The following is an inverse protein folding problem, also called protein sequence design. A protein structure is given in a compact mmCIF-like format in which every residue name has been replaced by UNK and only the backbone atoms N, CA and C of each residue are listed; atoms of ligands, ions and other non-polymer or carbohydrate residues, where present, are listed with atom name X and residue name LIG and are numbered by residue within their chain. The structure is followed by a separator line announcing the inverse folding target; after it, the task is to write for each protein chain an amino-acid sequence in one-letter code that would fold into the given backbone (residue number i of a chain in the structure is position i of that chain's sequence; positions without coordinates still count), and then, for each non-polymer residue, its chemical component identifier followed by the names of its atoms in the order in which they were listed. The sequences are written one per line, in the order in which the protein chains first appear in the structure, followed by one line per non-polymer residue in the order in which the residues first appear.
data_IF_893479227265
#
_entry.id   IF_893479227265
#
_cell.length_a   1.000
_cell.length_b   1.000
_cell.length_c   1.000
_cell.angle_alpha   90.00
_cell.angle_beta   90.00
_cell.angle_gamma   90.00
#
_symmetry.space_group_name_H-M   'P 1'
#
loop_
_entity.id
_entity.type
_entity.pdbx_description
1 polymer ?
#
# COMPACT_ATOMS: atom_id res chain seq x y z
N UNK A 1 -7.43 -5.43 -26.49
CA UNK A 1 -6.84 -6.57 -25.07
C UNK A 1 -7.25 -5.57 -24.29
N UNK A 2 -8.10 -5.84 -23.01
CA UNK A 2 -7.78 -5.09 -21.87
C UNK A 2 -7.01 -5.03 -20.98
N UNK A 3 -6.47 -4.51 -20.86
CA UNK A 3 -5.18 -4.49 -19.61
C UNK A 3 -5.44 -4.30 -17.74
N UNK A 4 -5.61 -5.45 -17.39
CA UNK A 4 -6.11 -5.14 -16.41
C UNK A 4 -4.99 -6.15 -15.08
N UNK A 5 -4.85 -5.93 -13.77
CA UNK A 5 -4.57 -6.70 -12.64
C UNK A 5 -5.01 -6.76 -11.31
N UNK A 6 -4.07 -7.38 -10.78
CA UNK A 6 -4.84 -7.97 -9.53
C UNK A 6 -3.93 -7.93 -8.36
N UNK A 7 -3.79 -7.66 -7.10
CA UNK A 7 -2.79 -7.62 -6.45
C UNK A 7 -3.71 -7.65 -4.78
N UNK A 8 -3.62 -8.58 -3.78
CA UNK A 8 -4.13 -8.31 -2.65
C UNK A 8 -3.04 -8.66 -1.71
N UNK A 9 -3.62 -7.75 -0.41
CA UNK A 9 -2.94 -7.95 1.33
C UNK A 9 -3.61 -8.11 2.47
N UNK A 10 -3.03 -8.54 3.39
CA UNK A 10 -3.18 -8.93 4.62
C UNK A 10 -3.71 -7.82 5.31
N UNK A 11 -4.41 -8.30 6.79
CA UNK A 11 -4.63 -7.16 7.18
C UNK A 11 -3.19 -7.54 8.58
N UNK A 12 -3.10 -7.12 9.41
CA UNK A 12 -2.27 -7.31 10.83
C UNK A 12 -3.16 -7.73 12.28
N UNK A 13 -2.34 -8.18 12.97
CA UNK A 13 -2.62 -8.20 14.31
C UNK A 13 -1.33 -7.79 15.23
N UNK A 14 -1.66 -7.76 16.53
CA UNK A 14 -0.54 -7.42 17.16
C UNK A 14 -0.15 -8.65 18.35
N UNK A 15 0.36 -9.03 18.12
CA UNK A 15 0.54 -10.64 18.89
C UNK A 15 1.14 -10.44 20.34
N UNK A 16 1.86 -9.49 20.48
CA UNK A 16 2.32 -9.32 22.07
C UNK A 16 2.92 -7.86 21.56
N UNK A 17 2.66 -7.22 22.98
CA UNK A 17 3.55 -5.76 22.70
C UNK A 17 2.53 -4.52 22.76
N UNK A 18 0.99 -4.16 22.48
CA UNK A 18 0.30 -3.03 22.43
C UNK A 18 0.22 -1.92 23.16
N UNK A 19 1.09 -2.60 24.22
CA UNK A 19 1.06 -1.10 25.09
C UNK A 19 2.26 -0.99 25.81
N UNK A 20 3.37 -2.23 25.55
CA UNK A 20 4.72 -1.76 25.76
C UNK A 20 5.51 -1.22 24.97
N UNK A 21 4.87 -1.32 23.75
CA UNK A 21 5.65 -0.42 22.37
C UNK A 21 5.76 1.26 22.84
N UNK A 22 4.91 1.40 23.32
CA UNK A 22 4.58 2.95 23.94
C UNK A 22 5.80 3.45 24.63
N UNK A 23 6.34 2.46 25.69
CA UNK A 23 7.54 2.53 26.55
C UNK A 23 8.82 2.14 25.91
N UNK A 24 8.84 1.92 24.94
CA UNK A 24 10.11 1.52 24.35
C UNK A 24 10.92 -0.23 24.10
N UNK A 25 9.36 -1.05 24.62
CA UNK A 25 9.72 -2.17 24.41
C UNK A 25 9.40 -2.74 22.93
N UNK A 26 9.54 -3.88 22.70
CA UNK A 26 9.47 -4.57 21.77
C UNK A 26 8.15 -5.27 21.05
N UNK A 27 6.89 -5.19 20.75
CA UNK A 27 5.80 -5.25 19.62
C UNK A 27 5.84 -6.28 18.94
N UNK A 28 5.39 -7.37 18.72
CA UNK A 28 5.32 -8.38 17.41
C UNK A 28 3.77 -8.40 16.94
N UNK A 29 4.22 -7.85 15.39
CA UNK A 29 2.54 -8.19 15.04
C UNK A 29 2.88 -9.33 13.44
N UNK A 30 1.82 -9.75 13.40
CA UNK A 30 1.72 -10.72 12.44
C UNK A 30 0.83 -10.36 11.63
N UNK A 31 1.20 -11.11 10.14
CA UNK A 31 0.11 -11.31 8.72
C UNK A 31 -0.95 -11.85 9.06
N UNK A 32 -3.00 -11.42 9.19
CA UNK A 32 -3.76 -11.83 9.02
C UNK A 32 -3.79 -12.57 7.57
N UNK A 33 -3.26 -13.76 7.16
CA UNK A 33 -3.66 -14.66 6.07
C UNK A 33 -4.89 -14.67 5.27
N UNK A 34 -5.80 -14.68 5.97
CA UNK A 34 -7.28 -15.21 5.52
C UNK A 34 -8.30 -13.91 5.17
N UNK A 35 -7.76 -12.74 5.89
CA UNK A 35 -8.14 -11.31 6.35
C UNK A 35 -7.77 -10.56 4.76
N UNK A 36 -8.04 -10.41 3.61
CA UNK A 36 -7.24 -9.39 2.97
C UNK A 36 -8.05 -8.62 2.67
N UNK A 37 -7.47 -7.39 1.58
CA UNK A 37 -8.29 -6.29 0.53
C UNK A 37 -7.32 -7.06 -0.80
N UNK A 38 -8.53 -6.94 -1.80
CA UNK A 38 -8.20 -7.38 -2.65
C UNK A 38 -8.31 -5.90 -3.84
N UNK A 39 -7.27 -5.65 -4.56
CA UNK A 39 -7.50 -4.41 -5.88
C UNK A 39 -7.37 -5.18 -6.59
N UNK A 40 -8.67 -4.96 -8.11
CA UNK A 40 -8.69 -5.33 -9.23
C UNK A 40 -8.24 -3.61 -9.93
N UNK A 41 -7.57 -3.18 -11.13
CA UNK A 41 -7.15 -1.97 -11.66
C UNK A 41 -6.91 -2.61 -13.10
N UNK A 42 -7.74 -1.92 -13.80
CA UNK A 42 -8.03 -1.88 -15.46
C UNK A 42 -7.44 -0.48 -15.82
N UNK A 43 -6.94 -0.84 -16.64
CA UNK A 43 -6.27 0.44 -17.98
C UNK A 43 -7.43 0.51 -18.75
N UNK A 44 -8.30 1.28 -19.06
CA UNK A 44 -9.40 2.02 -19.70
C UNK A 44 -9.01 3.22 -20.82
N UNK A 45 -9.83 3.07 -21.40
CA UNK A 45 -9.94 4.20 -22.96
C UNK A 45 -11.01 5.25 -22.91
N UNK A 46 -11.98 5.56 -21.77
CA UNK A 46 -12.96 6.81 -21.75
C UNK A 46 -12.75 8.15 -21.10
N UNK A 47 -11.00 8.11 -20.72
CA UNK A 47 -10.66 9.40 -19.94
C UNK A 47 -11.30 10.00 -18.51
N UNK A 48 -11.13 8.79 -17.96
CA UNK A 48 -12.29 8.65 -16.81
C UNK A 48 -11.70 7.87 -15.81
N UNK A 49 -11.66 8.20 -14.51
CA UNK A 49 -11.32 7.47 -13.01
C UNK A 49 -12.83 6.92 -12.38
N UNK A 50 -12.66 5.99 -12.30
CA UNK A 50 -13.70 5.02 -11.65
C UNK A 50 -13.08 4.22 -10.49
N UNK A 51 -13.81 4.20 -9.60
CA UNK A 51 -13.41 3.37 -8.49
C UNK A 51 -14.82 2.98 -7.68
N UNK A 52 -14.76 1.53 -7.15
CA UNK A 52 -15.29 1.26 -6.13
C UNK A 52 -15.05 0.84 -4.77
N UNK A 53 -15.81 0.99 -4.05
CA UNK A 53 -15.12 -0.08 -2.76
C UNK A 53 -16.27 -0.66 -2.06
N UNK A 54 -16.56 -2.31 -2.67
CA UNK A 54 -17.46 -3.14 -2.77
C UNK A 54 -18.05 -2.76 -1.10
N UNK A 55 -16.89 -3.32 -0.22
CA UNK A 55 -17.55 -3.03 1.19
C UNK A 55 -17.25 -2.17 2.18
N UNK A 56 -17.16 -0.96 1.64
CA UNK A 56 -16.99 0.43 2.36
C UNK A 56 -18.52 0.82 2.29
N UNK A 57 -19.45 1.16 2.75
CA UNK A 57 -20.84 1.67 2.87
C UNK A 57 -20.78 3.26 2.54
N UNK A 58 -21.20 3.84 1.68
CA UNK A 58 -21.05 5.38 1.48
C UNK A 58 -21.92 6.03 2.55
N UNK A 59 -21.69 6.97 3.18
CA UNK A 59 -22.46 7.70 4.21
C UNK A 59 -23.72 8.34 3.65
N UNK A 60 -23.29 8.63 2.34
CA UNK A 60 -24.61 9.20 1.17
C UNK A 60 -25.65 8.64 1.71
N UNK A 61 -25.29 7.19 1.33
CA UNK A 61 -26.71 5.87 0.79
C UNK A 61 -26.75 5.51 2.44
N UNK A 62 -26.30 5.66 3.40
CA UNK A 62 -26.57 4.94 4.85
C UNK A 62 -27.28 5.89 5.30
N UNK A 63 -27.35 7.63 4.96
CA UNK A 63 -28.14 8.60 6.00
C UNK A 63 -29.33 8.79 5.31
N UNK A 64 -29.59 8.11 3.87
CA UNK A 64 -30.95 7.55 2.68
C UNK A 64 -31.32 6.24 3.13
N UNK A 65 -31.04 5.63 3.71
CA UNK A 65 -31.51 4.16 3.91
C UNK A 65 -30.93 2.89 3.06
N UNK A 66 -30.20 3.49 2.36
CA UNK A 66 -29.98 2.48 0.88
C UNK A 66 -28.68 2.02 1.58
N UNK A 67 -28.21 0.61 0.88
CA UNK A 67 -26.78 -0.28 1.28
C UNK A 67 -25.78 -0.06 -0.14
N UNK A 68 -25.51 1.43 -0.22
CA UNK A 68 -24.61 1.52 -1.36
C UNK A 68 -23.49 1.44 -1.04
N UNK A 69 -22.82 0.89 -1.90
CA UNK A 69 -20.47 1.03 -1.74
C UNK A 69 -20.25 2.84 -1.54
N UNK A 70 -19.16 2.91 -1.36
CA UNK A 70 -18.30 4.11 -1.76
C UNK A 70 -18.11 4.14 -3.38
N UNK A 71 -18.26 4.72 -3.92
CA UNK A 71 -18.03 5.47 -6.02
C UNK A 71 -17.79 6.53 -5.84
N UNK A 72 -16.64 6.42 -6.98
CA UNK A 72 -16.04 7.64 -7.43
C UNK A 72 -15.95 7.45 -8.60
N UNK A 73 -16.72 8.38 -9.61
CA UNK A 73 -16.72 8.51 -11.30
C UNK A 73 -16.05 10.08 -11.46
N UNK A 74 -15.18 10.51 -12.30
CA UNK A 74 -14.59 11.82 -12.27
C UNK A 74 -13.63 11.80 -13.60
N UNK A 75 -13.90 12.52 -14.67
CA UNK A 75 -12.96 12.75 -15.35
C UNK A 75 -11.59 12.77 -15.06
N UNK A 76 -10.47 12.39 -16.19
CA UNK A 76 -9.22 12.84 -15.45
C UNK A 76 -8.65 14.31 -15.51
N UNK A 77 -9.29 14.90 -17.36
CA UNK A 77 -9.35 15.88 -17.19
C UNK A 77 -9.47 16.97 -16.33
N UNK A 78 -10.76 16.90 -15.73
CA UNK A 78 -11.09 17.68 -14.39
C UNK A 78 -10.44 17.32 -13.22
N UNK A 79 -10.54 16.67 -13.29
CA UNK A 79 -9.23 15.94 -12.10
C UNK A 79 -7.77 16.86 -12.28
N UNK A 80 -7.15 16.91 -13.23
CA UNK A 80 -5.69 17.31 -13.61
C UNK A 80 -6.35 19.00 -13.59
N UNK A 81 -7.41 19.68 -14.06
CA UNK A 81 -7.57 20.58 -13.53
C UNK A 81 -7.38 21.15 -12.23
N UNK A 82 -8.45 20.50 -11.57
CA UNK A 82 -8.34 20.80 -9.78
C UNK A 82 -6.79 20.63 -9.30
N UNK A 83 -5.77 19.90 -10.12
CA UNK A 83 -4.68 19.47 -9.36
C UNK A 83 -3.35 20.53 -10.01
N UNK A 84 -3.68 21.13 -11.10
CA UNK A 84 -3.09 21.90 -11.78
C UNK A 84 -2.08 23.12 -10.94
N UNK A 85 -2.81 22.95 -9.64
CA UNK A 85 -1.99 24.27 -8.93
C UNK A 85 -0.65 23.22 -7.91
N UNK A 86 -0.59 22.29 -7.98
CA UNK A 86 0.37 21.03 -7.68
C UNK A 86 1.13 20.51 -7.89
N UNK A 87 1.89 20.92 -9.14
CA UNK A 87 2.96 20.69 -9.87
C UNK A 87 4.36 20.90 -8.57
N UNK A 88 5.03 19.42 -9.42
CA UNK A 88 5.66 19.16 -8.35
C UNK A 88 5.59 18.59 -6.80
N UNK A 89 4.57 17.96 -6.59
CA UNK A 89 4.50 18.10 -5.12
C UNK A 89 4.79 16.40 -5.18
N UNK A 90 4.73 15.50 -6.67
CA UNK A 90 5.08 14.10 -6.72
C UNK A 90 6.95 14.40 -7.46
N UNK A 91 7.69 13.92 -6.45
CA UNK A 91 9.03 13.55 -7.59
C UNK A 91 9.11 12.26 -8.27
N UNK A 92 8.58 11.59 -8.04
CA UNK A 92 8.77 10.68 -9.58
C UNK A 92 8.14 9.23 -8.96
N UNK A 93 7.48 8.63 -9.74
CA UNK A 93 6.68 7.44 -9.31
C UNK A 93 8.21 6.23 -8.18
N UNK A 94 9.57 6.41 -8.34
CA UNK A 94 9.65 5.54 -7.68
C UNK A 94 11.29 6.11 -6.63
N UNK A 95 10.38 7.15 -5.92
CA UNK A 95 10.70 8.02 -5.06
C UNK A 95 9.31 8.28 -3.83
N UNK A 96 9.16 6.99 -3.80
CA UNK A 96 7.84 7.13 -2.56
C UNK A 96 8.02 8.24 -1.50
N UNK A 97 7.09 9.20 -1.35
CA UNK A 97 7.23 10.42 -0.20
C UNK A 97 5.90 10.98 0.11
N UNK A 98 5.71 10.80 1.55
CA UNK A 98 4.45 11.51 1.90
C UNK A 98 4.06 12.85 1.54
N UNK A 99 2.93 13.31 1.21
CA UNK A 99 2.67 14.19 0.52
C UNK A 99 2.46 15.25 1.82
N UNK A 100 2.53 16.67 1.26
CA UNK A 100 2.11 17.99 2.21
C UNK A 100 0.45 18.10 2.53
N UNK A 101 0.62 18.53 3.23
CA UNK A 101 -0.49 18.90 3.95
C UNK A 101 -1.63 19.93 2.95
N UNK A 102 -0.48 20.99 2.53
CA UNK A 102 -1.14 21.89 1.23
C UNK A 102 -1.96 20.86 0.19
N UNK A 103 -1.20 19.74 -0.22
CA UNK A 103 -1.14 18.79 -1.37
C UNK A 103 -2.47 17.97 -1.00
N UNK A 104 -2.52 17.22 0.33
CA UNK A 104 -3.49 17.00 1.15
C UNK A 104 -4.71 17.32 0.51
N UNK A 105 -4.89 18.92 1.15
CA UNK A 105 -6.28 19.93 0.96
C UNK A 105 -6.70 20.15 -0.38
N UNK A 106 -5.23 20.17 -0.95
CA UNK A 106 -5.76 20.18 -2.97
C UNK A 106 -6.47 18.99 -3.52
N UNK A 107 -6.18 17.60 -3.16
CA UNK A 107 -6.72 16.48 -3.27
C UNK A 107 -8.38 16.63 -2.65
N UNK A 108 -8.14 16.99 -1.95
CA UNK A 108 -9.55 17.19 -1.05
C UNK A 108 -10.72 17.73 -1.70
N UNK A 109 -10.19 18.85 -1.93
CA UNK A 109 -10.94 19.74 -2.91
C UNK A 109 -11.46 19.32 -4.54
N UNK A 110 -10.44 18.59 -4.65
CA UNK A 110 -10.47 17.67 -6.11
C UNK A 110 -11.57 17.10 -5.96
N UNK A 111 -12.03 16.17 -5.11
CA UNK A 111 -13.24 15.38 -4.91
C UNK A 111 -14.18 16.10 -3.89
N UNK A 112 -14.49 17.35 -3.94
CA UNK A 112 -15.67 17.98 -2.94
C UNK A 112 -17.09 17.48 -3.28
N UNK A 113 -17.22 17.06 -4.90
CA UNK A 113 -18.66 16.55 -5.83
C UNK A 113 -18.74 15.03 -4.11
N UNK A 114 -17.63 14.75 -3.48
CA UNK A 114 -17.76 13.44 -3.29
C UNK A 114 -18.49 13.54 -1.86
N UNK A 115 -19.52 13.08 -0.68
CA UNK A 115 -19.34 13.24 0.53
C UNK A 115 -18.09 13.12 1.71
N UNK A 116 -17.68 14.22 2.45
CA UNK A 116 -16.89 14.14 3.19
C UNK A 116 -16.38 13.00 3.89
N UNK A 117 -17.33 11.62 4.74
CA UNK A 117 -16.70 10.80 4.90
C UNK A 117 -16.37 9.65 4.12
N UNK A 118 -17.17 9.97 3.09
CA UNK A 118 -16.27 9.04 1.99
C UNK A 118 -15.60 9.57 1.17
N UNK A 119 -14.86 10.70 1.33
CA UNK A 119 -13.46 11.60 0.70
C UNK A 119 -12.28 10.67 1.77
N UNK A 120 -12.42 9.91 2.75
CA UNK A 120 -11.46 9.75 3.47
C UNK A 120 -10.60 8.46 2.67
N UNK A 121 -11.60 7.13 2.05
CA UNK A 121 -10.71 6.80 1.16
C UNK A 121 -10.23 6.71 0.10
N UNK A 122 -10.99 7.99 -0.58
CA UNK A 122 -10.69 7.95 -2.00
C UNK A 122 -9.60 8.85 -2.00
N UNK A 123 -9.25 9.85 -1.08
CA UNK A 123 -8.18 10.78 -1.37
C UNK A 123 -6.80 10.21 -1.45
N UNK A 124 -6.74 8.78 -0.98
CA UNK A 124 -5.17 8.47 -0.92
C UNK A 124 -5.37 7.66 -2.45
N UNK A 125 -6.38 6.66 -2.61
CA UNK A 125 -6.84 6.35 -4.33
C UNK A 125 -6.42 7.22 -4.94
N UNK A 126 -6.75 8.58 -5.35
CA UNK A 126 -6.75 9.40 -5.80
C UNK A 126 -4.90 9.89 -6.08
N UNK A 127 -4.30 9.91 -4.92
CA UNK A 127 -2.85 10.23 -4.51
C UNK A 127 -2.32 8.99 -5.50
N UNK A 128 -2.49 8.37 -4.80
CA UNK A 128 -1.71 7.06 -5.34
C UNK A 128 -1.95 6.34 -7.25
N UNK A 129 -2.86 7.02 -7.45
CA UNK A 129 -3.03 6.94 -8.90
C UNK A 129 -2.80 7.46 -9.81
N UNK A 130 -2.54 9.03 -9.15
CA UNK A 130 -1.85 10.32 -10.16
C UNK A 130 -0.32 9.75 -9.79
N UNK A 131 -0.02 9.36 -8.43
CA UNK A 131 1.54 9.05 -8.02
C UNK A 131 2.73 8.02 -9.08
N UNK A 132 1.45 7.00 -9.36
CA UNK A 132 1.93 5.92 -9.70
C UNK A 132 1.67 5.30 -11.28
N UNK A 133 0.85 6.48 -11.71
CA UNK A 133 0.36 6.97 -13.15
C UNK A 133 0.34 7.56 -13.70
N UNK A 134 1.12 8.71 -13.72
CA UNK A 134 1.30 10.12 -14.14
C UNK A 134 0.89 10.33 -15.80
N UNK A 135 1.71 9.26 -16.60
CA UNK A 135 1.07 9.55 -17.60
C UNK A 135 -0.09 9.29 -18.72
N UNK A 136 -1.52 8.89 -17.65
CA UNK A 136 -2.28 8.70 -17.96
C UNK A 136 -2.72 9.98 -17.34
N UNK A 137 -2.72 11.05 -16.26
CA UNK A 137 -2.76 12.04 -15.58
C UNK A 137 -1.98 13.31 -16.98
N UNK A 138 -1.37 13.11 -17.77
CA UNK A 138 -0.62 13.78 -18.52
C UNK A 138 -1.17 13.69 -19.74
N UNK A 139 -1.32 12.58 -20.33
CA UNK A 139 -2.45 11.97 -21.60
C UNK A 139 -3.66 12.98 -21.60
N UNK A 140 -4.40 13.37 -20.33
CA UNK A 140 -5.25 14.16 -20.65
C UNK A 140 -5.18 15.52 -20.87
N UNK A 141 -3.50 16.45 -20.71
CA UNK A 141 -3.43 17.74 -20.82
C UNK A 141 -2.58 18.00 -21.84
N UNK A 142 -2.34 17.02 -22.86
CA UNK A 142 -1.56 17.23 -24.03
C UNK A 142 -2.50 16.95 -25.25
N UNK A 143 -4.02 16.64 -24.86
CA UNK A 143 -5.65 16.42 -25.63
C UNK A 143 -5.27 15.19 -26.59
N UNK A 144 -6.11 14.63 -26.57
CA UNK A 144 -6.30 12.77 -27.06
C UNK A 144 -5.95 13.27 -28.71
N UNK A 145 -5.67 14.53 -29.45
CA UNK A 145 -5.34 14.80 -30.82
C UNK A 145 -3.86 14.62 -30.49
N UNK A 146 -3.17 14.10 -30.20
CA UNK A 146 -1.52 13.89 -30.51
C UNK A 146 -1.38 12.59 -29.63
N UNK A 147 -2.11 11.95 -29.01
CA UNK A 147 -1.90 10.47 -28.47
C UNK A 147 -2.10 9.68 -29.20
N UNK A 148 -1.00 8.49 -29.58
CA UNK A 148 -1.29 7.38 -29.96
C UNK A 148 -3.31 6.82 -29.92
N UNK A 149 -3.43 6.24 -31.64
CA UNK A 149 -4.63 5.85 -31.42
C UNK A 149 -5.64 4.81 -30.24
N UNK A 150 -4.11 4.18 -29.66
CA UNK A 150 -4.55 3.01 -28.54
C UNK A 150 -4.08 3.18 -27.19
N UNK A 151 -3.72 4.50 -27.19
CA UNK A 151 -3.32 5.16 -25.61
C UNK A 151 -4.52 4.33 -24.79
N UNK A 152 -4.02 4.11 -23.23
CA UNK A 152 -4.54 4.22 -22.38
C UNK A 152 -5.09 5.75 -21.47
N UNK A 153 -6.11 5.94 -21.51
CA UNK A 153 -6.34 7.38 -21.02
C UNK A 153 -7.62 7.67 -19.70
N UNK A 154 -8.16 6.53 -19.25
CA UNK A 154 -8.86 5.79 -17.99
C UNK A 154 -8.25 5.07 -16.72
N UNK A 155 -8.76 4.80 -15.88
CA UNK A 155 -8.64 3.93 -14.99
C UNK A 155 -9.53 3.45 -14.13
N UNK A 156 -9.76 2.25 -14.02
CA UNK A 156 -10.44 1.84 -13.25
C UNK A 156 -10.31 0.90 -12.02
N UNK A 157 -10.82 1.14 -11.16
CA UNK A 157 -10.51 0.23 -9.60
C UNK A 157 -12.01 -0.28 -9.01
N UNK A 158 -11.56 -1.59 -8.82
CA UNK A 158 -12.33 -2.16 -7.68
C UNK A 158 -11.55 -2.61 -6.61
N UNK A 159 -12.39 -2.23 -5.49
CA UNK A 159 -11.62 -2.94 -3.73
C UNK A 159 -12.38 -3.63 -3.50
N UNK A 160 -12.41 -4.82 -2.63
CA UNK A 160 -12.80 -5.61 -2.08
C UNK A 160 -12.05 -6.46 -0.94
N UNK A 161 -12.86 -6.66 -0.05
CA UNK A 161 -12.09 -7.32 1.00
C UNK A 161 -12.76 -8.77 1.71
N UNK A 162 -11.93 -9.75 2.24
CA UNK A 162 -12.72 -10.73 2.75
C UNK A 162 -13.28 -10.63 4.19
N UNK A 163 -13.99 -9.81 4.26
CA UNK A 163 -14.85 -9.44 5.45
C UNK A 163 -13.99 -8.83 6.85
N UNK A 164 -12.83 -8.21 5.81
CA UNK A 164 -12.37 -7.68 6.80
C UNK A 164 -12.76 -6.37 7.81
N UNK A 165 -12.87 -6.31 9.04
CA UNK A 165 -13.53 -5.58 9.52
C UNK A 165 -12.92 -3.71 9.85
N UNK A 166 -13.87 -2.98 9.39
CA UNK A 166 -13.21 -1.54 9.67
C UNK A 166 -13.36 -1.23 10.85
N UNK A 167 -12.38 -0.31 11.42
CA UNK A 167 -12.64 0.31 12.65
C UNK A 167 -11.89 -0.64 13.85
N UNK A 168 -12.12 -2.28 13.46
CA UNK A 168 -11.23 -2.86 14.32
C UNK A 168 -9.88 -3.24 14.70
N UNK A 169 -8.96 -2.32 14.39
CA UNK A 169 -7.72 -2.12 14.81
C UNK A 169 -6.59 -3.25 13.64
N UNK A 170 -7.22 -3.67 13.04
CA UNK A 170 -6.70 -4.87 11.95
C UNK A 170 -5.99 -4.48 10.98
N UNK A 171 -5.67 -3.04 10.61
CA UNK A 171 -4.73 -2.65 9.82
C UNK A 171 -5.49 -2.63 8.40
N UNK A 172 -6.58 -2.42 8.38
CA UNK A 172 -7.13 -2.68 7.28
C UNK A 172 -7.15 -1.11 6.06
N UNK A 173 -6.90 -0.29 6.80
CA UNK A 173 -6.34 0.86 5.94
C UNK A 173 -5.04 0.42 5.53
N UNK A 174 -4.08 0.26 5.94
CA UNK A 174 -2.66 -0.50 5.43
C UNK A 174 -2.66 -1.61 4.15
N UNK A 175 -3.99 -2.82 4.66
CA UNK A 175 -3.73 -3.83 3.59
C UNK A 175 -4.59 -3.11 2.45
N UNK A 176 -5.26 -2.03 2.66
CA UNK A 176 -5.93 -0.98 1.55
C UNK A 176 -4.84 -0.37 0.53
N UNK A 177 -3.54 0.10 1.06
CA UNK A 177 -3.09 1.11 0.82
C UNK A 177 -1.83 0.46 0.13
N UNK A 178 -1.90 -0.94 1.08
CA UNK A 178 -0.46 -1.95 0.42
C UNK A 178 -0.91 -2.65 -1.02
N UNK A 179 -2.04 -3.17 -1.26
CA UNK A 179 -3.12 -3.61 -2.23
C UNK A 179 -3.18 -2.95 -3.67
N UNK A 180 -3.61 -1.83 -3.19
CA UNK A 180 -4.00 -0.52 -3.68
C UNK A 180 -2.37 -0.05 -5.15
N UNK A 181 -1.33 -0.21 -4.16
CA UNK A 181 0.18 0.19 -4.51
C UNK A 181 0.76 -0.85 -5.40
N UNK A 182 0.48 -1.95 -5.06
CA UNK A 182 0.80 -3.43 -5.39
C UNK A 182 0.32 -3.11 -6.92
N UNK A 183 -0.94 -3.12 -6.66
CA UNK A 183 -1.87 -3.24 -7.96
C UNK A 183 -1.64 -2.07 -9.57
N UNK A 184 -1.37 -0.73 -8.87
CA UNK A 184 -1.32 0.35 -9.48
C UNK A 184 0.27 0.52 -9.82
N UNK A 185 1.82 -0.18 -9.26
CA UNK A 185 2.85 -0.38 -9.63
C UNK A 185 2.79 -1.17 -11.05
N UNK A 186 2.26 -2.43 -10.53
CA UNK A 186 2.35 -3.70 -11.85
C UNK A 186 1.36 -3.18 -12.99
N UNK A 187 0.37 -2.25 -12.90
CA UNK A 187 -0.54 -1.80 -14.01
C UNK A 187 0.49 -0.91 -14.67
N UNK A 188 1.35 0.36 -13.98
CA UNK A 188 2.28 0.71 -14.40
C UNK A 188 3.38 0.11 -15.51
N UNK A 189 3.78 -1.23 -14.60
CA UNK A 189 5.34 -2.15 -15.76
C UNK A 189 4.39 -2.28 -16.69
N UNK A 190 3.46 -3.35 -16.72
CA UNK A 190 2.38 -3.38 -17.65
C UNK A 190 2.15 -2.35 -19.07
N UNK A 191 1.82 -1.57 -18.50
CA UNK A 191 1.65 -0.25 -19.57
C UNK A 191 2.43 0.53 -20.69
N UNK A 192 3.83 0.88 -19.41
CA UNK A 192 4.88 2.00 -19.76
C UNK A 192 6.21 1.04 -19.43
N UNK A 193 6.69 -0.41 -19.12
CA UNK A 193 7.92 -1.21 -18.64
C UNK A 193 8.70 -1.18 -19.73
N UNK A 194 8.38 -1.09 -21.39
CA UNK A 194 8.45 -1.78 -22.09
C UNK A 194 9.30 -1.19 -23.04
N UNK A 195 10.00 0.74 -22.75
CA UNK A 195 11.01 1.53 -23.09
C UNK A 195 12.14 1.76 -21.87
N UNK A 196 12.26 1.12 -20.84
CA UNK A 196 13.44 1.36 -20.27
C UNK A 196 14.60 0.84 -20.28
N UNK A 197 15.37 1.19 -21.52
CA UNK A 197 16.66 0.48 -21.65
C UNK A 197 17.75 1.04 -20.59
N UNK A 198 18.25 0.03 -20.06
CA UNK A 198 19.21 -0.06 -19.26
C UNK A 198 20.77 1.07 -19.44
N UNK A 199 20.59 2.54 -18.67
CA UNK A 199 21.46 3.40 -18.80
C UNK A 199 21.66 4.30 -18.00
N UNK A 200 22.64 4.62 -16.91
CA UNK A 200 22.95 5.43 -16.03
C UNK A 200 22.89 4.76 -14.79
N UNK A 201 24.37 4.64 -14.03
CA UNK A 201 24.87 4.50 -12.82
C UNK A 201 24.60 3.52 -12.15
N UNK A 202 24.21 2.51 -11.83
CA UNK A 202 24.83 1.37 -11.06
C UNK A 202 23.36 1.12 -9.61
N UNK A 203 22.47 1.57 -9.90
CA UNK A 203 21.23 1.38 -8.94
C UNK A 203 20.80 -0.55 -9.34
N UNK A 204 20.43 -1.28 -8.99
CA UNK A 204 19.70 -2.42 -9.07
C UNK A 204 18.53 -2.35 -9.83
N UNK A 205 18.72 -2.20 -11.00
CA UNK A 205 17.62 -2.54 -11.59
C UNK A 205 16.16 -3.49 -11.32
N UNK A 206 15.15 -2.23 -11.55
CA UNK A 206 13.91 -3.14 -10.58
C UNK A 206 13.08 -4.06 -11.61
N UNK A 207 14.13 -3.95 -12.93
CA UNK A 207 13.75 -4.78 -13.99
C UNK A 207 14.36 -6.24 -14.13
N UNK A 208 15.70 -5.82 -13.41
CA UNK A 208 16.55 -7.57 -13.66
C UNK A 208 16.60 -8.18 -12.39
N UNK A 209 15.46 -9.26 -13.13
CA UNK A 209 15.50 -10.46 -12.46
C UNK A 209 13.96 -10.86 -12.04
N UNK A 210 12.86 -9.81 -11.67
CA UNK A 210 11.50 -9.71 -10.87
C UNK A 210 10.59 -9.42 -12.50
N UNK A 211 10.03 -9.90 -12.87
CA UNK A 211 9.12 -9.98 -13.48
C UNK A 211 8.03 -9.63 -12.31
N UNK A 212 7.57 -8.28 -12.05
CA UNK A 212 6.39 -8.69 -10.94
C UNK A 212 5.29 -9.06 -11.90
N UNK A 213 5.18 -10.57 -11.67
CA UNK A 213 4.10 -11.82 -11.83
C UNK A 213 3.43 -11.59 -11.26
N UNK A 214 2.71 -10.93 -10.63
CA UNK A 214 1.26 -10.51 -10.16
C UNK A 214 0.53 -11.18 -11.22
N UNK A 215 -0.19 -12.31 -11.51
CA UNK A 215 -0.70 -12.59 -12.17
C UNK A 215 -2.66 -12.64 -11.70
N UNK A 216 -2.51 -11.92 -12.54
CA UNK A 216 -4.67 -12.30 -12.36
C UNK A 216 -5.37 -13.47 -11.94
N UNK A 217 -6.31 -13.68 -11.04
CA UNK A 217 -6.53 -15.08 -10.97
C UNK A 217 -7.56 -15.34 -11.91
N UNK A 218 -6.75 -16.12 -12.95
CA UNK A 218 -7.50 -17.41 -13.65
C UNK A 218 -7.27 -18.63 -12.81
N UNK A 219 -7.78 -19.84 -12.61
CA UNK A 219 -7.76 -20.82 -11.93
C UNK A 219 -6.39 -21.99 -12.33
N UNK A 220 -5.12 -21.28 -13.61
CA UNK A 220 -4.70 -22.19 -13.64
C UNK A 220 -2.74 -21.94 -12.83
N UNK A 221 -3.15 -20.75 -12.48
CA UNK A 221 -1.38 -20.09 -12.04
C UNK A 221 -1.25 -19.83 -10.56
N UNK A 222 -0.59 -20.10 -9.84
CA UNK A 222 -0.23 -19.39 -8.36
C UNK A 222 -0.03 -18.21 -8.34
N UNK A 223 -0.45 -17.51 -7.02
CA UNK A 223 -0.40 -15.99 -6.85
C UNK A 223 1.59 -16.14 -6.63
N UNK A 224 1.95 -14.88 -6.74
CA UNK A 224 3.40 -14.72 -6.60
C UNK A 224 3.76 -13.55 -5.87
N UNK A 225 4.79 -14.05 -5.35
CA UNK A 225 5.18 -12.82 -4.23
C UNK A 225 5.69 -11.37 -4.96
N UNK A 226 6.21 -10.63 -4.69
CA UNK A 226 7.06 -9.35 -5.41
C UNK A 226 8.37 -9.63 -4.06
N UNK A 227 9.35 -9.22 -5.25
CA UNK A 227 11.04 -9.39 -4.75
C UNK A 227 10.88 -8.34 -3.52
N UNK A 228 12.38 -8.36 -3.15
CA UNK A 228 12.51 -7.09 -1.92
C UNK A 228 12.29 -6.00 -1.80
N UNK A 229 12.62 -5.11 -3.60
CA UNK A 229 13.16 -4.23 -4.57
C UNK A 229 11.70 -3.50 -4.21
N UNK A 230 10.97 -4.63 -4.70
CA UNK A 230 9.20 -4.46 -5.40
C UNK A 230 8.49 -3.69 -3.97
N UNK A 231 8.86 -4.82 -3.16
CA UNK A 231 8.37 -4.41 -1.44
C UNK A 231 8.38 -3.59 -0.93
N UNK A 232 10.12 -3.15 -1.26
CA UNK A 232 10.43 -1.82 -0.29
C UNK A 232 9.50 -0.74 -1.15
N UNK A 233 9.37 -0.58 -2.49
CA UNK A 233 9.13 0.43 -3.34
C UNK A 233 6.66 0.52 -2.84
N UNK A 234 6.54 -0.81 -3.05
CA UNK A 234 5.01 -0.93 -2.74
C UNK A 234 4.60 -0.41 -0.91
N UNK A 235 5.70 -1.03 -0.21
CA UNK A 235 5.52 -0.64 1.28
C UNK A 235 5.71 1.28 1.75
N UNK A 236 6.86 2.21 0.73
CA UNK A 236 6.93 3.39 0.54
C UNK A 236 5.30 4.21 0.24
N UNK A 237 5.36 3.78 -0.54
CA UNK A 237 4.02 3.78 -1.51
C UNK A 237 2.46 3.91 -0.91
N UNK A 238 2.76 2.80 0.13
CA UNK A 238 1.95 2.35 1.18
C UNK A 238 1.66 3.11 2.28
N UNK A 239 3.29 3.71 2.53
CA UNK A 239 3.30 4.49 4.02
C UNK A 239 2.91 6.16 3.68
N UNK A 240 3.11 6.52 2.45
CA UNK A 240 3.04 7.59 1.71
C UNK A 240 1.40 8.28 1.83
N UNK A 241 0.50 6.81 1.37
CA UNK A 241 -1.18 6.56 1.50
C UNK A 241 -1.56 6.59 2.72
N UNK A 242 -0.75 6.12 3.72
CA UNK A 242 -1.33 6.46 5.34
C UNK A 242 -1.07 7.45 6.22
N UNK A 243 0.30 7.82 5.61
CA UNK A 243 0.15 9.42 6.43
C UNK A 243 -0.98 10.63 5.95
N UNK A 244 -1.67 10.34 4.45
CA UNK A 244 -2.88 10.63 4.32
C UNK A 244 -4.01 10.64 5.13
N UNK A 245 -4.14 9.57 5.94
CA UNK A 245 -5.70 8.99 6.35
C UNK A 245 -5.30 9.26 7.62
N UNK A 246 -3.87 9.46 8.57
CA UNK A 246 -3.70 9.07 10.15
C UNK A 246 -2.57 10.07 10.25
N UNK A 247 -1.68 10.91 9.23
CA UNK A 247 -1.13 12.07 9.72
C UNK A 247 0.59 11.16 9.71
N UNK A 248 0.49 10.64 11.06
CA UNK A 248 1.82 10.46 11.30
C UNK A 248 1.70 8.92 11.62
N UNK A 249 1.48 7.95 10.97
CA UNK A 249 1.35 6.77 11.06
C UNK A 249 2.89 6.23 11.65
N UNK A 250 3.01 4.70 12.75
CA UNK A 250 4.39 4.27 13.12
C UNK A 250 5.04 3.64 11.75
N UNK A 251 4.46 3.40 10.69
CA UNK A 251 4.65 2.50 9.32
C UNK A 251 4.75 0.94 9.77
N UNK A 252 4.09 0.57 10.81
CA UNK A 252 3.97 -0.85 11.31
C UNK A 252 3.27 -1.87 10.58
N UNK A 253 1.96 -1.06 10.53
CA UNK A 253 0.85 -1.49 9.86
C UNK A 253 0.95 -1.53 8.36
N UNK A 254 1.54 -1.11 7.26
CA UNK A 254 1.94 -1.07 6.05
C UNK A 254 2.97 -1.87 5.63
N UNK A 255 3.61 -2.25 6.71
CA UNK A 255 4.91 -2.94 6.46
C UNK A 255 4.87 -4.82 6.96
N UNK A 256 3.79 -4.82 7.76
CA UNK A 256 3.35 -6.42 7.98
C UNK A 256 2.80 -6.58 6.81
N UNK A 257 1.72 -6.07 6.37
CA UNK A 257 0.99 -6.34 5.22
C UNK A 257 1.54 -6.39 4.39
N UNK A 258 2.79 -5.33 3.92
CA UNK A 258 3.48 -5.73 2.94
C UNK A 258 4.59 -6.87 2.75
N UNK A 259 5.14 -6.80 3.94
CA UNK A 259 5.91 -8.36 4.55
C UNK A 259 5.40 -9.59 4.20
N UNK A 260 3.89 -10.27 4.82
CA UNK A 260 3.07 -11.08 4.59
C UNK A 260 3.65 -11.92 5.47
N UNK A 261 4.10 -11.29 6.64
CA UNK A 261 4.97 -12.44 7.68
C UNK A 261 5.14 -11.41 9.29
N UNK A 262 5.72 -11.91 10.32
CA UNK A 262 5.64 -11.72 11.20
C UNK A 262 7.03 -10.87 11.13
N UNK A 263 6.43 -9.91 12.05
CA UNK A 263 7.54 -8.52 12.35
C UNK A 263 7.57 -7.93 14.27
N UNK A 264 8.77 -7.85 14.24
CA UNK A 264 9.14 -7.47 15.64
C UNK A 264 9.62 -5.74 15.78
N UNK A 265 8.69 -5.00 16.03
CA UNK A 265 8.99 -3.50 16.25
C UNK A 265 9.39 -3.11 17.39
N UNK A 266 9.88 -2.05 17.33
CA UNK A 266 10.44 -1.09 18.49
C UNK A 266 11.03 0.33 17.85
N UNK A 267 9.82 1.12 19.03
CA UNK A 267 10.53 2.53 18.50
C UNK A 267 11.41 3.09 18.47
N UNK A 268 11.62 4.07 16.65
CA UNK A 268 12.88 4.30 17.07
C UNK A 268 13.57 5.57 18.12
N UNK A 269 14.67 5.56 18.52
CA UNK A 269 14.89 6.21 19.45
C UNK A 269 14.45 6.23 21.01
N UNK A 270 14.27 5.54 21.34
CA UNK A 270 13.33 4.54 22.47
C UNK A 270 13.63 3.24 23.08
N UNK A 271 14.55 2.40 22.13
CA UNK A 271 14.85 1.20 22.06
C UNK A 271 15.87 1.33 23.99
N UNK A 272 15.36 0.96 25.33
CA UNK A 272 15.81 0.30 26.12
C UNK A 272 16.82 -1.07 25.87
N UNK A 273 17.89 -1.06 25.81
CA UNK A 273 18.80 -2.06 25.81
C UNK A 273 18.82 -2.79 27.17
N UNK A 274 18.17 -3.73 26.84
CA UNK A 274 18.30 -4.70 28.00
C UNK A 274 19.25 -5.61 28.46
N UNK A 275 19.64 -5.87 29.32
CA UNK A 275 20.96 -7.12 30.43
C UNK A 275 22.17 -6.80 29.27
N UNK A 276 23.15 -6.39 30.40
CA UNK A 276 24.50 -6.95 29.62
C UNK A 276 25.02 -8.11 29.91
N UNK A 277 23.87 -9.01 30.59
CA UNK A 277 24.31 -10.42 30.81
C UNK A 277 23.92 -10.91 29.04
N UNK A 278 22.92 -10.54 28.77
CA UNK A 278 22.54 -10.87 27.49
C UNK A 278 23.23 -10.79 26.29
N UNK A 279 24.04 -9.60 25.86
CA UNK A 279 25.39 -9.43 25.56
C UNK A 279 26.20 -9.93 25.55
N UNK A 280 26.35 -10.19 26.92
CA UNK A 280 27.15 -11.45 26.86
C UNK A 280 26.92 -12.89 26.00
N UNK A 281 25.92 -13.55 26.18
CA UNK A 281 25.22 -14.71 25.21
C UNK A 281 25.90 -14.48 23.73
N UNK A 282 25.61 -13.20 23.14
CA UNK A 282 25.79 -13.41 21.73
C UNK A 282 24.79 -12.58 21.12
N UNK A 283 23.25 -12.52 21.45
CA UNK A 283 21.79 -12.04 21.19
C UNK A 283 22.28 -10.34 21.26
N UNK A 284 22.34 -9.90 20.05
CA UNK A 284 22.49 -8.37 19.90
C UNK A 284 20.66 -7.58 20.03
N UNK A 285 20.84 -7.42 20.90
CA UNK A 285 19.50 -6.57 21.51
C UNK A 285 19.26 -5.00 20.44
N UNK A 286 19.57 -4.87 19.40
CA UNK A 286 19.44 -2.96 18.89
C UNK A 286 17.92 -3.09 18.77
N UNK A 287 18.09 -1.66 19.03
CA UNK A 287 16.63 -0.88 18.24
C UNK A 287 16.19 -0.72 17.10
N UNK A 288 14.80 -1.20 16.62
CA UNK A 288 14.49 -1.45 15.28
C UNK A 288 13.75 -2.43 14.87
N UNK A 289 13.41 -3.08 13.62
CA UNK A 289 12.47 -3.82 13.28
C UNK A 289 13.25 -5.14 12.64
N UNK A 290 12.75 -5.99 13.49
CA UNK A 290 13.36 -7.26 12.93
C UNK A 290 12.35 -8.04 11.97
N UNK A 291 12.26 -8.88 10.99
CA UNK A 291 11.53 -9.57 10.81
C UNK A 291 12.29 -11.22 10.45
N UNK A 292 10.78 -12.13 10.83
CA UNK A 292 10.93 -13.63 11.49
C UNK A 292 11.27 -13.85 10.64
N UNK A 293 12.36 -15.08 10.33
CA UNK A 293 12.23 -16.24 8.77
C UNK A 293 11.30 -17.07 9.05
N UNK A 294 10.98 -18.00 7.92
CA UNK A 294 10.67 -19.50 8.29
C UNK A 294 10.81 -20.28 9.06
N UNK A 295 12.29 -20.56 9.59
CA UNK A 295 12.88 -21.66 10.14
C UNK A 295 12.81 -20.80 11.40
N UNK A 296 12.59 -19.62 11.71
CA UNK A 296 12.61 -18.88 13.04
C UNK A 296 10.88 -19.42 13.62
N UNK A 297 9.81 -19.18 12.76
CA UNK A 297 8.62 -19.41 13.01
C UNK A 297 7.41 -19.86 12.01
N UNK A 298 7.28 -21.49 12.43
CA UNK A 298 6.16 -21.67 11.55
C UNK A 298 4.75 -22.22 12.08
N UNK A 299 3.93 -23.13 11.27
CA UNK A 299 2.84 -23.06 11.64
C UNK A 299 2.97 -24.18 12.80
N UNK A 300 3.97 -25.08 13.28
CA UNK A 300 4.51 -25.73 14.03
C UNK A 300 5.12 -25.52 15.36
N UNK A 301 5.73 -23.80 15.14
CA UNK A 301 5.84 -22.79 15.54
C UNK A 301 7.59 -23.05 15.58
N UNK A 302 8.17 -23.29 14.71
CA UNK A 302 9.80 -23.03 14.27
C UNK A 302 10.51 -23.64 14.80
N UNK A 303 11.82 -23.23 14.54
CA UNK A 303 12.75 -24.11 15.79
C UNK A 303 13.11 -23.20 17.48
N UNK A 304 12.16 -22.20 16.83
CA UNK A 304 12.16 -21.40 18.00
C UNK A 304 11.35 -22.04 19.28
N UNK A 305 11.50 -22.07 20.37
CA UNK A 305 11.00 -22.47 21.16
C UNK A 305 9.92 -20.94 22.07
N UNK A 306 8.80 -21.34 22.39
CA UNK A 306 8.46 -20.14 23.42
C UNK A 306 9.19 -19.44 23.87
N UNK A 307 10.15 -20.43 25.03
CA UNK A 307 11.16 -19.39 25.78
C UNK A 307 12.67 -19.36 25.07
N UNK A 308 12.57 -19.72 23.70
CA UNK A 308 13.52 -18.49 22.69
C UNK A 308 12.91 -17.51 22.11
N UNK A 309 11.39 -17.26 21.90
CA UNK A 309 10.68 -16.17 21.52
C UNK A 309 10.43 -15.23 23.15
N UNK A 310 11.24 -15.74 23.90
CA UNK A 310 10.68 -14.60 25.37
C UNK A 310 11.48 -14.35 25.86
N UNK A 311 12.95 -15.27 25.41
CA UNK A 311 14.42 -14.47 25.46
C UNK A 311 14.78 -13.64 25.00
N UNK A 312 14.25 -13.58 23.59
CA UNK A 312 14.92 -12.70 23.17
C UNK A 312 14.09 -11.08 22.98
N UNK A 313 13.21 -11.29 24.16
CA UNK A 313 12.26 -10.20 24.98
C UNK A 313 12.76 -9.71 26.62
N UNK A 314 13.62 -10.73 26.96
CA UNK A 314 14.25 -10.76 28.38
C UNK A 314 13.14 -10.98 29.45
N UNK A 315 12.42 -11.85 29.35
CA UNK A 315 11.29 -12.44 30.20
C UNK A 315 11.73 -13.90 30.37
#
# INVERSE_FOLDING_TARGET
MEMHVEASAPGKLILFGEHSVVYGYAAVAAALSMLRVTVHAEATRDGELSASLDDLPSAAASEAGGNACIELRASIASLVAALSNASGAIKGWREPAPPTEAYIAILQSALSSVPSADRAALVPLLFLSRALLPELFEAAVVGVSNAPVNAYTGLRIRVSSAALPLGAGLGSSAAFSVALAAALLQLRLRLFGSGEKAGGAGGPSLLDGTRVSLRVQSADRPAVCPGEAAKALINGWAYAAECILHGTPSGLDNQVSCAGDAIRHVRDGQAKRFDPELEASGIKVAGGMHKFDASEVDVHGGNATADDFLDAFGM
#
